data_IF_740062076440
#
_entry.id   IF_740062076440
#
_cell.length_a   1.000
_cell.length_b   1.000
_cell.length_c   1.000
_cell.angle_alpha   90.00
_cell.angle_beta   90.00
_cell.angle_gamma   90.00
#
_symmetry.space_group_name_H-M   'P 1'
#
loop_
_entity.id
_entity.type
_entity.pdbx_description
1 polymer ?
#
# COMPACT_ATOMS: atom_id res chain seq x y z
N UNK A 1 -12.78 -6.11 65.16
CA UNK A 1 -12.53 -4.79 65.35
C UNK A 1 -12.40 -3.59 64.68
N UNK A 2 -13.42 -3.46 64.61
CA UNK A 2 -13.95 -1.72 64.38
C UNK A 2 -12.98 -0.57 64.09
N UNK A 3 -13.83 0.07 62.98
CA UNK A 3 -14.87 1.17 62.88
C UNK A 3 -13.19 2.21 62.52
N UNK A 4 -13.41 3.42 62.20
CA UNK A 4 -14.83 4.47 61.40
C UNK A 4 -14.09 5.39 60.34
N UNK A 5 -15.54 6.21 60.01
CA UNK A 5 -14.94 6.98 58.78
C UNK A 5 -15.08 8.15 59.23
N UNK A 6 -14.19 9.19 58.25
CA UNK A 6 -14.21 10.57 58.67
C UNK A 6 -14.40 11.34 56.89
N UNK A 7 -15.80 11.50 57.03
CA UNK A 7 -16.87 12.84 56.59
C UNK A 7 -16.28 14.10 55.88
N UNK A 8 -16.66 14.53 55.02
CA UNK A 8 -17.12 15.26 54.90
C UNK A 8 -16.75 16.98 54.81
N UNK A 9 -16.19 17.92 54.46
CA UNK A 9 -16.52 19.19 54.52
C UNK A 9 -17.23 19.65 52.94
N UNK A 10 -18.18 20.24 52.57
CA UNK A 10 -18.70 20.86 51.38
C UNK A 10 -18.84 22.53 51.84
N UNK A 11 -18.26 23.37 51.68
CA UNK A 11 -19.21 25.00 51.63
C UNK A 11 -18.80 25.63 50.32
N UNK A 12 -20.48 26.52 50.84
CA UNK A 12 -20.72 27.22 49.24
C UNK A 12 -20.76 28.19 48.42
N UNK A 13 -21.65 28.18 47.46
CA UNK A 13 -22.48 29.32 46.73
C UNK A 13 -21.65 30.56 46.74
N UNK A 14 -22.15 31.52 45.65
CA UNK A 14 -22.69 32.41 45.25
C UNK A 14 -21.78 33.68 44.68
N UNK A 15 -21.80 34.08 43.66
CA UNK A 15 -22.52 35.40 43.60
C UNK A 15 -23.08 35.61 41.89
N UNK A 16 -24.54 35.89 41.92
CA UNK A 16 -25.24 36.39 40.97
C UNK A 16 -25.01 37.96 40.09
N UNK A 17 -25.28 37.45 38.51
CA UNK A 17 -25.69 38.81 37.94
C UNK A 17 -24.90 40.24 37.19
N UNK A 18 -24.77 40.19 35.99
CA UNK A 18 -25.12 40.79 35.37
C UNK A 18 -25.29 40.86 33.77
N UNK A 19 -26.89 40.58 33.31
CA UNK A 19 -27.12 41.12 31.97
C UNK A 19 -26.83 42.31 31.39
N UNK A 20 -26.40 42.58 30.39
CA UNK A 20 -26.41 43.29 29.25
C UNK A 20 -26.45 42.88 27.76
N UNK A 21 -27.64 43.37 27.43
CA UNK A 21 -28.22 42.84 25.88
C UNK A 21 -27.82 43.58 25.44
N UNK A 22 -26.44 43.57 24.32
CA UNK A 22 -25.99 44.44 23.00
C UNK A 22 -27.03 43.45 21.97
N UNK A 23 -27.89 44.35 21.51
CA UNK A 23 -27.97 43.83 20.10
C UNK A 23 -27.58 44.35 18.91
N UNK A 24 -26.63 43.71 18.50
CA UNK A 24 -25.74 43.69 17.13
C UNK A 24 -26.74 43.14 15.85
N UNK A 25 -27.33 44.10 15.45
CA UNK A 25 -27.89 44.18 13.99
C UNK A 25 -26.66 43.24 13.16
N UNK A 26 -27.70 42.42 12.45
CA UNK A 26 -26.70 40.97 11.82
C UNK A 26 -27.04 41.93 10.05
N UNK A 27 -25.87 42.56 9.34
CA UNK A 27 -26.25 42.58 7.89
C UNK A 27 -26.86 41.38 7.20
N UNK A 28 -27.38 41.05 6.33
CA UNK A 28 -28.06 39.57 5.47
C UNK A 28 -26.65 39.91 4.56
N UNK A 29 -25.83 38.96 4.29
CA UNK A 29 -25.21 38.14 3.48
C UNK A 29 -25.71 37.40 2.07
N UNK A 30 -25.94 38.80 1.28
CA UNK A 30 -26.17 38.44 -0.21
C UNK A 30 -25.27 37.16 -0.49
N UNK A 31 -26.43 36.14 -0.99
CA UNK A 31 -25.90 34.67 -1.47
C UNK A 31 -25.11 34.67 -2.76
N UNK A 32 -24.06 34.97 -2.27
CA UNK A 32 -22.79 34.57 -3.19
C UNK A 32 -22.97 32.89 -3.67
N UNK A 33 -22.90 32.53 -5.31
CA UNK A 33 -23.09 31.46 -6.27
C UNK A 33 -21.61 30.77 -5.59
N UNK A 34 -21.24 30.26 -4.77
CA UNK A 34 -20.12 29.32 -4.56
C UNK A 34 -19.76 28.60 -5.77
N UNK A 35 -18.55 29.67 -6.73
CA UNK A 35 -18.22 28.88 -7.75
C UNK A 35 -17.25 27.36 -7.13
N UNK A 36 -17.59 26.26 -7.87
CA UNK A 36 -17.44 24.76 -8.30
C UNK A 36 -15.96 24.90 -7.80
N UNK A 37 -15.58 24.38 -6.00
CA UNK A 37 -14.61 24.20 -5.62
C UNK A 37 -13.53 23.01 -6.73
N UNK A 38 -12.42 24.05 -7.55
CA UNK A 38 -11.62 23.19 -8.39
C UNK A 38 -11.06 21.53 -8.07
N UNK A 39 -11.17 20.38 -8.33
CA UNK A 39 -11.02 19.49 -7.53
C UNK A 39 -9.83 19.16 -7.46
N UNK A 40 -9.39 19.00 -6.54
CA UNK A 40 -7.76 19.24 -6.07
C UNK A 40 -7.69 17.92 -6.38
N UNK A 41 -6.44 17.98 -7.29
CA UNK A 41 -5.61 16.89 -7.69
C UNK A 41 -5.04 16.13 -6.58
N UNK A 42 -5.22 15.19 -6.69
CA UNK A 42 -4.68 13.84 -6.19
C UNK A 42 -3.14 14.13 -5.33
N UNK A 43 -3.41 14.42 -4.39
CA UNK A 43 -1.80 14.83 -3.69
C UNK A 43 -1.12 13.36 -3.71
N UNK A 44 -1.20 12.56 -4.27
CA UNK A 44 -0.57 11.42 -4.54
C UNK A 44 -0.35 10.60 -5.72
N UNK A 45 0.35 10.16 -6.31
CA UNK A 45 0.39 9.12 -7.50
C UNK A 45 -0.49 8.05 -7.26
N UNK A 46 -0.87 7.47 -8.26
CA UNK A 46 -1.64 5.97 -8.58
C UNK A 46 -1.34 5.41 -9.69
N UNK A 47 -0.48 4.34 -9.67
CA UNK A 47 -0.28 3.26 -9.90
C UNK A 47 -0.94 2.16 -10.11
N UNK A 48 -0.25 0.66 -10.95
CA UNK A 48 -0.82 -0.40 -11.18
C UNK A 48 0.75 -1.82 -10.03
N UNK A 49 0.31 -2.30 -9.56
CA UNK A 49 1.30 -3.70 -9.45
C UNK A 49 0.78 -4.93 -10.13
N UNK A 50 1.68 -5.59 -10.73
CA UNK A 50 0.99 -6.55 -11.42
C UNK A 50 2.40 -7.07 -12.23
N UNK A 51 2.76 -8.70 -12.60
CA UNK A 51 3.42 -9.19 -12.52
C UNK A 51 3.15 -10.11 -14.26
N UNK A 52 1.80 -9.77 -14.91
CA UNK A 52 1.56 -9.86 -16.51
C UNK A 52 1.49 -9.06 -16.83
N UNK A 53 2.30 -9.46 -18.27
CA UNK A 53 2.79 -8.52 -19.26
C UNK A 53 1.64 -8.03 -19.71
N UNK A 54 0.22 -8.78 -20.31
CA UNK A 54 -0.83 -8.48 -21.11
C UNK A 54 -1.43 -6.96 -20.46
N UNK A 55 -0.79 -6.39 -18.97
CA UNK A 55 -1.24 -5.15 -18.41
C UNK A 55 -0.89 -4.03 -19.50
N UNK A 56 0.76 -4.36 -20.25
CA UNK A 56 0.99 -2.98 -20.83
C UNK A 56 0.45 -2.94 -22.42
N UNK A 57 -0.26 -3.72 -23.03
CA UNK A 57 -0.68 -4.35 -24.14
C UNK A 57 -2.01 -4.05 -24.50
N UNK A 58 -2.58 -3.63 -22.72
CA UNK A 58 -4.27 -3.85 -22.83
C UNK A 58 -4.75 -2.23 -22.81
N UNK A 59 -5.39 -2.01 -24.26
CA UNK A 59 -5.50 -0.41 -24.15
C UNK A 59 -6.76 0.25 -23.49
N UNK A 60 -7.36 -0.40 -22.44
CA UNK A 60 -7.88 -0.32 -20.87
C UNK A 60 -6.89 0.27 -19.86
N UNK A 61 -5.67 -0.31 -19.92
CA UNK A 61 -4.82 0.13 -18.94
C UNK A 61 -4.29 0.95 -19.54
N UNK A 62 -3.97 1.28 -20.91
CA UNK A 62 -2.60 2.41 -21.30
C UNK A 62 -3.93 3.93 -21.43
N UNK A 63 -5.21 3.81 -21.07
CA UNK A 63 -6.06 4.88 -21.13
C UNK A 63 -6.08 5.56 -19.74
N UNK A 64 -5.56 4.20 -18.80
CA UNK A 64 -5.60 5.24 -17.67
C UNK A 64 -4.18 6.00 -17.31
N UNK A 65 -3.47 6.18 -18.26
CA UNK A 65 -2.13 6.96 -18.35
C UNK A 65 -1.59 7.44 -16.95
N UNK A 66 -1.15 5.83 -16.05
CA UNK A 66 -0.76 5.71 -15.37
C UNK A 66 0.80 6.21 -15.25
N UNK A 67 1.97 5.89 -14.32
CA UNK A 67 3.05 7.08 -14.16
C UNK A 67 3.94 6.43 -13.59
N UNK A 68 3.61 5.20 -12.52
CA UNK A 68 4.06 4.24 -11.88
C UNK A 68 3.59 2.98 -12.03
N UNK A 69 4.05 1.99 -11.98
CA UNK A 69 3.97 0.53 -11.69
C UNK A 69 4.96 -0.03 -10.79
N UNK A 70 4.54 -1.10 -10.05
CA UNK A 70 5.18 -2.10 -9.01
C UNK A 70 5.43 -3.43 -9.62
N UNK A 71 6.60 -3.73 -9.56
CA UNK A 71 6.89 -5.33 -10.03
C UNK A 71 7.70 -6.25 -8.87
N UNK A 72 7.09 -7.43 -8.61
CA UNK A 72 7.41 -8.52 -7.27
C UNK A 72 8.34 -9.08 -8.07
N UNK A 73 10.12 -8.78 -7.41
CA UNK A 73 10.87 -10.11 -8.19
C UNK A 73 11.70 -10.74 -6.76
N UNK A 74 11.54 -12.18 -7.26
CA UNK A 74 12.63 -12.70 -6.02
C UNK A 74 14.00 -12.05 -5.93
N UNK A 75 14.98 -11.96 -4.67
CA UNK A 75 15.73 -11.38 -4.34
C UNK A 75 16.60 -12.26 -5.52
N UNK A 76 17.07 -12.85 -5.92
CA UNK A 76 18.21 -13.71 -6.65
C UNK A 76 17.37 -13.84 -7.90
N UNK A 77 16.83 -13.37 -8.41
CA UNK A 77 16.25 -12.91 -10.41
C UNK A 77 17.25 -12.39 -10.82
N UNK A 78 18.54 -11.78 -10.58
CA UNK A 78 19.53 -11.59 -11.67
C UNK A 78 20.42 -12.74 -11.95
N UNK A 79 20.39 -13.64 -10.73
CA UNK A 79 21.61 -14.87 -10.51
C UNK A 79 20.36 -16.04 -11.64
N UNK A 80 19.43 -16.32 -11.93
CA UNK A 80 18.33 -17.23 -12.19
C UNK A 80 18.01 -16.80 -13.50
N UNK A 81 18.50 -17.75 -14.51
CA UNK A 81 17.90 -17.24 -16.08
C UNK A 81 16.56 -16.98 -16.84
N UNK A 82 16.04 -17.43 -15.73
CA UNK A 82 14.57 -17.50 -16.24
C UNK A 82 13.57 -16.45 -15.45
N UNK A 83 14.46 -16.27 -14.49
CA UNK A 83 13.53 -14.89 -13.44
C UNK A 83 14.30 -13.75 -13.97
N UNK A 84 15.81 -13.70 -14.52
CA UNK A 84 16.34 -12.83 -14.81
C UNK A 84 15.05 -12.14 -16.25
N UNK A 85 15.20 -13.32 -17.30
CA UNK A 85 14.83 -13.49 -18.51
C UNK A 85 13.14 -12.64 -17.93
N UNK A 86 12.20 -12.57 -17.11
CA UNK A 86 10.72 -12.48 -16.70
C UNK A 86 10.70 -10.73 -16.37
N UNK A 87 12.35 -10.23 -15.76
CA UNK A 87 11.90 -9.01 -15.11
C UNK A 87 12.69 -8.12 -15.97
N UNK A 88 13.53 -8.57 -17.17
CA UNK A 88 13.89 -7.69 -18.19
C UNK A 88 12.48 -7.69 -19.12
N UNK A 89 11.78 -8.69 -19.34
CA UNK A 89 10.84 -8.14 -20.30
C UNK A 89 9.70 -7.58 -19.70
N UNK A 90 9.24 -7.48 -18.28
CA UNK A 90 8.49 -6.87 -17.61
C UNK A 90 9.02 -5.06 -17.72
N UNK A 91 10.21 -4.96 -16.87
CA UNK A 91 10.48 -4.08 -16.72
C UNK A 91 11.41 -2.98 -18.12
N UNK A 92 11.34 -3.74 -18.79
CA UNK A 92 11.38 -3.36 -20.71
C UNK A 92 9.85 -3.13 -21.18
N UNK A 93 8.79 -3.31 -20.93
CA UNK A 93 7.62 -3.28 -21.34
C UNK A 93 7.21 -2.28 -20.63
N UNK A 94 7.67 -1.79 -18.73
CA UNK A 94 7.25 -0.53 -17.97
C UNK A 94 7.80 0.46 -18.80
N UNK A 95 9.30 0.36 -19.18
CA UNK A 95 10.21 1.65 -19.67
C UNK A 95 9.45 2.27 -20.61
N UNK A 96 9.30 1.15 -21.80
CA UNK A 96 8.94 1.59 -22.96
C UNK A 96 7.28 2.47 -23.10
N UNK A 97 6.58 2.30 -21.92
CA UNK A 97 5.56 2.92 -21.45
C UNK A 97 5.82 3.43 -20.40
N UNK A 98 7.01 4.32 -20.44
CA UNK A 98 7.53 5.66 -19.76
C UNK A 98 6.89 5.22 -18.10
N UNK A 99 7.04 4.32 -17.76
CA UNK A 99 6.41 3.74 -16.07
C UNK A 99 7.84 4.14 -15.13
N UNK A 100 7.67 4.93 -14.23
CA UNK A 100 8.69 4.61 -13.26
C UNK A 100 8.30 3.63 -12.70
N UNK A 101 9.23 2.59 -12.14
CA UNK A 101 9.41 1.17 -12.27
C UNK A 101 9.77 1.11 -10.30
N UNK A 102 8.87 0.63 -9.92
CA UNK A 102 9.11 0.42 -8.24
C UNK A 102 9.52 -1.41 -8.05
N UNK A 103 10.62 -1.97 -7.78
CA UNK A 103 11.00 -3.22 -7.56
C UNK A 103 10.85 -3.66 -6.17
N UNK A 104 10.08 -4.15 -5.70
CA UNK A 104 10.05 -4.95 -4.50
C UNK A 104 10.65 -6.39 -4.78
N UNK A 105 11.58 -6.44 -3.71
CA UNK A 105 11.98 -7.96 -3.58
C UNK A 105 11.51 -9.04 -2.99
N UNK A 106 11.56 -9.97 -2.57
CA UNK A 106 11.05 -10.77 -2.65
C UNK A 106 11.47 -12.07 -2.28
N UNK A 107 11.02 -13.98 -1.65
CA UNK A 107 11.32 -15.00 -1.51
C UNK A 107 11.67 -15.11 -2.70
N UNK A 108 12.98 -16.30 -2.95
CA UNK A 108 13.71 -17.11 -3.92
C UNK A 108 12.20 -18.08 -4.63
N UNK A 109 12.12 -18.63 -5.69
CA UNK A 109 11.01 -19.29 -6.34
C UNK A 109 12.11 -20.60 -6.29
N UNK A 110 13.37 -20.62 -6.61
CA UNK A 110 14.22 -21.98 -6.40
C UNK A 110 14.09 -22.18 -5.18
N UNK A 111 14.59 -21.46 -4.05
CA UNK A 111 14.82 -21.94 -2.66
C UNK A 111 13.75 -21.39 -1.75
N UNK A 112 12.23 -21.52 -1.75
CA UNK A 112 11.12 -20.92 -1.28
C UNK A 112 11.45 -21.18 0.22
N UNK A 113 12.22 -22.40 0.59
CA UNK A 113 12.01 -22.84 2.11
C UNK A 113 13.27 -22.37 3.13
N UNK A 114 14.28 -21.24 2.26
CA UNK A 114 15.02 -20.48 3.00
C UNK A 114 15.11 -18.96 2.42
N UNK A 115 15.18 -18.27 3.70
CA UNK A 115 15.74 -16.80 3.77
C UNK A 115 17.65 -16.61 3.34
N UNK A 116 17.35 -15.41 2.73
CA UNK A 116 19.31 -15.78 2.04
C UNK A 116 19.90 -15.04 3.26
N UNK A 117 21.14 -14.82 3.62
CA UNK A 117 22.04 -14.59 4.16
C UNK A 117 22.22 -13.29 3.92
N UNK A 118 22.29 -12.03 5.02
CA UNK A 118 22.69 -10.32 4.10
C UNK A 118 23.74 -10.55 3.50
N UNK A 119 24.45 -11.16 3.17
CA UNK A 119 25.84 -11.27 2.10
C UNK A 119 25.08 -11.75 0.93
N UNK A 120 24.28 -12.65 0.93
CA UNK A 120 24.06 -13.30 -0.54
C UNK A 120 22.85 -12.47 -1.37
N UNK A 121 21.72 -11.73 -0.45
CA UNK A 121 20.97 -10.89 -0.50
C UNK A 121 21.61 -9.74 -1.05
N UNK A 122 22.55 -9.26 -0.33
CA UNK A 122 23.41 -8.08 -1.01
C UNK A 122 24.30 -8.27 -2.31
N UNK A 123 24.80 -9.44 -2.51
CA UNK A 123 25.39 -9.85 -3.55
C UNK A 123 24.66 -10.04 -4.86
N UNK A 124 23.13 -10.62 -4.77
CA UNK A 124 22.17 -10.57 -5.60
C UNK A 124 21.29 -9.65 -5.83
N UNK A 125 20.79 -8.67 -5.20
CA UNK A 125 20.86 -7.73 -5.58
C UNK A 125 21.17 -6.36 -5.94
N UNK A 126 22.54 -6.67 -5.62
CA UNK A 126 23.47 -5.63 -6.20
C UNK A 126 23.47 -5.63 -7.69
N UNK A 127 23.75 -7.44 -8.42
CA UNK A 127 23.71 -7.43 -9.97
C UNK A 127 22.16 -7.04 -10.49
N UNK A 128 21.11 -7.29 -9.48
CA UNK A 128 20.21 -7.05 -10.15
C UNK A 128 20.25 -5.13 -10.45
N UNK A 129 20.43 -4.72 -9.48
CA UNK A 129 20.25 -3.36 -9.36
C UNK A 129 21.22 -2.69 -10.75
N UNK A 130 22.81 -3.59 -11.39
CA UNK A 130 23.83 -3.50 -11.88
C UNK A 130 22.71 -3.45 -13.33
N UNK A 131 22.02 -4.59 -13.37
CA UNK A 131 21.64 -5.45 -14.85
C UNK A 131 20.32 -4.33 -15.08
N UNK A 132 19.54 -3.15 -14.48
CA UNK A 132 18.45 -2.56 -14.67
C UNK A 132 18.93 -0.92 -13.83
N UNK A 133 19.77 -0.72 -14.57
CA UNK A 133 20.08 1.09 -14.04
C UNK A 133 19.66 2.13 -14.12
N UNK A 134 18.36 1.81 -15.08
CA UNK A 134 17.29 2.93 -14.92
C UNK A 134 16.25 2.65 -13.86
N UNK A 135 16.22 1.61 -12.91
CA UNK A 135 15.23 1.17 -12.03
C UNK A 135 15.75 2.42 -10.89
N UNK A 136 14.90 2.83 -10.51
CA UNK A 136 15.95 4.31 -9.28
C UNK A 136 15.23 3.77 -7.55
N UNK A 137 14.01 3.06 -8.19
CA UNK A 137 12.93 2.52 -6.56
C UNK A 137 12.96 1.48 -6.33
N UNK A 138 12.84 0.93 -5.53
CA UNK A 138 13.24 -0.51 -4.99
C UNK A 138 12.84 -0.59 -3.42
N UNK A 139 12.07 -2.11 -3.17
CA UNK A 139 11.62 -1.92 -1.89
C UNK A 139 12.46 -2.92 -1.18
N UNK A 140 13.38 -3.45 0.42
CA UNK A 140 13.85 -4.17 0.29
C UNK A 140 13.61 -5.52 0.88
N UNK A 141 12.06 -5.36 0.72
CA UNK A 141 10.89 -6.87 1.43
C UNK A 141 9.85 -6.60 1.55
N UNK A 142 8.66 -7.61 0.67
CA UNK A 142 7.66 -7.57 0.15
C UNK A 142 6.81 -8.05 1.41
N UNK A 143 6.23 -7.99 1.97
CA UNK A 143 5.17 -7.88 3.19
C UNK A 143 6.65 -8.48 4.61
N UNK A 144 7.33 -8.12 4.70
CA UNK A 144 8.18 -8.20 5.86
C UNK A 144 7.54 -9.30 6.98
N UNK A 145 6.24 -8.90 7.69
CA UNK A 145 5.76 -9.16 8.78
C UNK A 145 4.22 -10.04 8.30
N UNK A 146 4.39 -10.65 7.16
CA UNK A 146 3.22 -11.35 6.58
C UNK A 146 3.30 -12.95 7.98
N UNK A 147 4.55 -13.53 7.95
CA UNK A 147 4.64 -15.00 8.63
C UNK A 147 4.71 -15.58 7.70
N UNK A 148 5.17 -16.73 8.30
CA UNK A 148 5.59 -18.33 6.59
C UNK A 148 4.35 -18.88 6.28
N UNK A 149 4.43 -18.94 5.11
CA UNK A 149 3.25 -19.85 4.94
C UNK A 149 4.13 -21.44 4.53
N UNK A 150 3.32 -22.34 4.78
CA UNK A 150 3.22 -23.73 4.53
C UNK A 150 4.67 -23.79 3.20
N UNK A 151 5.17 -24.05 3.43
CA UNK A 151 6.75 -24.72 2.93
C UNK A 151 7.60 -23.31 2.37
N UNK A 152 7.00 -22.11 2.38
CA UNK A 152 7.92 -21.04 2.06
C UNK A 152 8.08 -20.07 3.33
N UNK A 153 9.23 -19.91 3.50
CA UNK A 153 10.03 -18.49 4.38
C UNK A 153 10.14 -17.38 3.63
N UNK A 154 8.89 -16.88 3.96
CA UNK A 154 8.68 -15.39 3.02
C UNK A 154 8.66 -14.27 4.25
N UNK A 155 8.81 -14.23 5.40
CA UNK A 155 9.10 -13.72 6.31
C UNK A 155 10.62 -13.36 7.40
N UNK A 156 11.23 -12.57 6.77
CA UNK A 156 12.91 -12.13 7.50
C UNK A 156 11.93 -11.70 8.90
N UNK A 157 13.07 -11.82 10.26
CA UNK A 157 12.48 -11.28 11.48
C UNK A 157 12.96 -9.44 11.11
N UNK A 158 12.69 -8.86 12.00
CA UNK A 158 12.82 -7.77 11.94
C UNK A 158 14.12 -7.38 11.78
N UNK A 159 14.99 -7.56 12.63
CA UNK A 159 16.40 -7.76 12.74
C UNK A 159 16.82 -8.05 11.07
N UNK A 160 16.33 -9.07 10.77
CA UNK A 160 16.80 -9.42 8.74
C UNK A 160 16.24 -8.51 8.51
N UNK A 161 15.64 -8.16 8.44
CA UNK A 161 15.06 -7.21 7.45
C UNK A 161 15.21 -5.33 7.43
N UNK A 162 16.20 -5.19 8.75
CA UNK A 162 17.11 -4.18 8.50
C UNK A 162 18.20 -4.45 7.80
N UNK A 163 18.91 -5.50 7.98
CA UNK A 163 19.96 -6.01 7.21
C UNK A 163 19.86 -5.65 5.83
N UNK A 164 18.90 -6.46 5.39
CA UNK A 164 18.78 -6.47 4.50
C UNK A 164 18.25 -5.05 3.42
N UNK A 165 17.43 -3.70 4.21
CA UNK A 165 17.36 -2.61 4.15
C UNK A 165 18.91 -2.08 3.85
N UNK A 166 19.82 -2.41 5.02
CA UNK A 166 21.20 -1.74 5.16
C UNK A 166 21.99 -1.93 3.65
N UNK A 167 21.90 -3.50 3.50
CA UNK A 167 22.40 -3.97 2.31
C UNK A 167 21.80 -3.05 0.85
N UNK A 168 20.49 -3.11 0.51
CA UNK A 168 19.79 -2.45 -0.39
C UNK A 168 20.26 -0.90 -0.44
N UNK A 169 20.36 -0.53 0.47
CA UNK A 169 20.82 1.26 0.61
C UNK A 169 22.69 1.38 0.40
N UNK A 170 23.23 0.42 0.24
CA UNK A 170 24.54 0.23 0.02
C UNK A 170 24.85 0.18 -1.40
N UNK A 171 24.10 -0.93 -2.16
CA UNK A 171 24.19 -1.19 -3.25
C UNK A 171 23.79 -0.31 -4.44
N UNK A 172 22.56 0.39 -3.99
CA UNK A 172 21.92 1.18 -5.01
C UNK A 172 21.76 3.01 -3.74
N UNK A 173 23.00 3.81 -4.59
CA UNK A 173 23.04 4.98 -3.78
C UNK A 173 22.45 5.63 -4.71
N UNK A 174 21.63 6.50 -4.14
CA UNK A 174 20.56 7.29 -4.85
C UNK A 174 19.44 7.15 -5.20
N UNK A 175 19.10 5.96 -4.88
CA UNK A 175 17.94 5.53 -4.94
C UNK A 175 17.17 5.71 -4.01
N UNK A 176 15.30 5.65 -4.30
CA UNK A 176 14.40 5.86 -3.68
C UNK A 176 14.33 4.33 -3.10
N UNK A 177 14.60 3.98 -1.50
CA UNK A 177 14.72 2.46 -1.29
C UNK A 177 13.53 2.90 -0.09
N UNK A 178 12.79 1.80 0.03
CA UNK A 178 11.18 1.64 0.75
C UNK A 178 12.36 0.54 1.77
N UNK A 179 12.34 0.71 3.39
CA UNK A 179 13.18 0.34 3.89
C UNK A 179 12.29 -0.86 4.30
N UNK A 180 10.99 -0.83 5.16
CA UNK A 180 10.25 -1.92 5.50
C UNK A 180 9.06 -1.50 5.01
N UNK A 181 8.57 -2.92 4.56
CA UNK A 181 6.89 -3.22 4.00
C UNK A 181 5.88 -4.26 4.76
N UNK A 182 4.83 -3.31 5.21
CA UNK A 182 4.39 -4.72 5.97
C UNK A 182 2.83 -4.82 5.42
N UNK A 183 2.20 -5.43 6.09
CA UNK A 183 0.66 -5.73 6.15
C UNK A 183 -0.03 -5.32 7.42
N UNK A 184 -1.06 -4.57 6.92
CA UNK A 184 -1.62 -3.92 7.95
C UNK A 184 -2.97 -5.24 8.70
N UNK A 185 -2.41 -6.45 9.20
CA UNK A 185 -2.58 -7.69 9.88
C UNK A 185 -3.85 -7.09 10.67
N UNK A 186 -4.79 -8.38 10.56
CA UNK A 186 -6.04 -8.33 11.78
C UNK A 186 -5.23 -7.80 13.38
N UNK A 187 -3.94 -8.58 13.70
CA UNK A 187 -3.27 -8.05 14.88
C UNK A 187 -2.40 -6.82 14.89
N UNK A 188 -2.54 -5.51 14.74
CA UNK A 188 -1.86 -4.39 14.23
C UNK A 188 -0.78 -4.51 15.58
N UNK A 189 -1.01 -5.35 16.30
CA UNK A 189 0.17 -4.90 17.62
C UNK A 189 1.07 -5.59 17.70
N UNK A 190 1.15 -7.19 16.62
CA UNK A 190 2.12 -7.45 16.18
C UNK A 190 2.63 -6.88 15.03
N UNK A 191 2.51 -5.81 13.98
CA UNK A 191 3.21 -5.21 13.20
C UNK A 191 3.71 -4.10 13.66
N UNK A 192 2.68 -3.15 14.83
CA UNK A 192 3.65 -2.22 15.20
C UNK A 192 5.05 -2.39 16.16
N UNK A 193 4.91 -3.76 16.82
CA UNK A 193 5.79 -4.39 17.44
C UNK A 193 7.39 -4.74 16.34
N UNK A 194 6.91 -5.10 15.40
CA UNK A 194 7.57 -5.48 14.35
C UNK A 194 8.61 -4.11 13.72
N UNK A 195 7.70 -3.40 13.88
CA UNK A 195 8.29 -1.96 12.89
C UNK A 195 8.99 -1.17 14.17
N UNK A 196 8.41 -1.48 15.22
CA UNK A 196 9.96 -0.51 16.69
C UNK A 196 10.77 -1.56 16.89
N UNK A 197 10.77 -3.01 16.23
CA UNK A 197 12.32 -3.87 16.63
C UNK A 197 12.90 -3.47 15.24
N UNK A 198 12.42 -3.73 14.15
CA UNK A 198 13.09 -2.78 12.90
C UNK A 198 14.01 -1.57 12.77
N UNK A 199 12.92 -0.63 13.40
CA UNK A 199 13.56 0.65 13.75
C UNK A 199 15.00 0.32 14.53
N UNK A 200 14.58 -0.10 15.40
CA UNK A 200 16.06 -0.29 16.67
C UNK A 200 16.91 -0.82 15.95
N UNK A 201 16.45 -1.97 15.15
CA UNK A 201 17.97 -2.40 15.00
C UNK A 201 18.60 -1.57 13.49
N UNK A 202 17.99 -1.10 12.92
CA UNK A 202 18.50 0.48 11.70
C UNK A 202 19.48 1.07 12.76
N UNK A 203 19.21 1.58 13.82
CA UNK A 203 19.57 2.51 14.67
C UNK A 203 21.30 1.46 15.04
N UNK A 204 21.36 0.43 15.47
CA UNK A 204 22.20 -0.56 16.06
C UNK A 204 23.44 -0.38 14.88
N UNK A 205 22.58 -1.16 13.51
CA UNK A 205 23.60 -0.68 12.37
C UNK A 205 24.53 0.63 11.72
N UNK A 206 23.84 1.60 12.85
CA UNK A 206 24.46 2.81 11.83
C UNK A 206 23.79 3.12 10.82
N UNK A 207 22.73 2.67 10.35
CA UNK A 207 21.93 2.84 8.77
C UNK A 207 20.76 4.45 8.98
N UNK A 208 21.04 4.87 7.81
CA UNK A 208 19.94 5.57 8.18
C UNK A 208 18.34 5.22 8.13
N UNK A 209 17.77 6.18 8.87
CA UNK A 209 16.46 5.61 9.15
C UNK A 209 15.06 5.78 7.96
N UNK A 210 14.26 4.80 7.18
CA UNK A 210 14.14 4.91 6.02
C UNK A 210 13.08 6.37 6.21
N UNK A 211 12.97 7.33 5.26
CA UNK A 211 12.13 8.25 5.20
C UNK A 211 10.63 7.47 4.03
N UNK A 212 11.19 6.77 3.18
CA UNK A 212 10.25 6.13 2.87
C UNK A 212 9.23 4.54 3.14
N UNK A 213 8.12 4.05 3.81
CA UNK A 213 7.66 3.17 4.30
C UNK A 213 7.00 3.10 3.60
N UNK A 214 6.48 1.08 3.40
CA UNK A 214 5.86 0.43 2.62
C UNK A 214 4.61 -0.12 3.64
N UNK A 215 3.58 -0.07 2.81
CA UNK A 215 2.18 -0.41 3.71
C UNK A 215 1.15 -1.23 2.48
N UNK A 216 0.94 -2.32 2.62
CA UNK A 216 -0.32 -3.35 1.89
C UNK A 216 -1.26 -3.13 3.41
N UNK A 217 -2.70 -1.92 2.96
CA UNK A 217 -3.30 -1.89 3.92
C UNK A 217 -5.00 -3.08 3.76
N UNK A 218 -4.92 -3.88 2.93
CA UNK A 218 -5.63 -4.63 2.85
C UNK A 218 -6.67 -4.98 4.22
N UNK A 219 -6.18 -5.13 5.12
CA UNK A 219 -7.35 -5.27 5.96
C UNK A 219 -8.22 -4.19 6.52
N UNK A 220 -7.78 -2.62 6.12
CA UNK A 220 -8.90 -1.85 6.50
C UNK A 220 -9.48 -1.32 5.93
N UNK A 221 -9.10 -1.19 4.43
CA UNK A 221 -9.32 -1.07 3.04
C UNK A 221 -11.05 -1.80 2.89
N UNK A 222 -10.79 -3.15 2.98
CA UNK A 222 -11.52 -4.42 2.82
C UNK A 222 -12.43 -4.53 3.53
N UNK A 223 -12.43 -3.71 4.70
CA UNK A 223 -13.78 -4.06 6.14
C UNK A 223 -13.93 -2.16 6.04
N UNK A 224 -13.49 -1.35 4.79
CA UNK A 224 -14.20 -0.02 5.16
C UNK A 224 -13.67 0.76 6.23
N UNK A 225 -12.33 0.70 6.69
CA UNK A 225 -11.53 0.75 8.03
C UNK A 225 -10.52 1.78 7.96
N UNK A 226 -9.72 2.38 8.67
CA UNK A 226 -8.39 3.11 8.20
C UNK A 226 -7.65 3.54 9.27
N UNK A 227 -8.52 2.68 10.89
CA UNK A 227 -7.46 3.01 11.70
C UNK A 227 -6.11 2.17 12.35
N UNK A 228 -6.09 0.77 11.53
CA UNK A 228 -4.80 0.13 11.15
C UNK A 228 -3.54 1.71 10.17
N UNK A 229 -4.10 1.62 9.36
CA UNK A 229 -3.42 2.83 8.40
C UNK A 229 -3.15 3.51 9.10
N UNK A 230 -3.52 4.14 9.65
CA UNK A 230 -3.55 5.56 11.04
C UNK A 230 -2.27 5.83 12.11
N UNK A 231 -2.49 4.08 12.45
CA UNK A 231 -1.73 3.86 13.50
C UNK A 231 -0.10 3.45 12.87
N UNK A 232 0.04 2.76 11.71
CA UNK A 232 1.07 2.45 11.45
C UNK A 232 1.83 4.07 10.34
N UNK A 233 1.12 4.44 9.98
CA UNK A 233 1.84 5.97 9.09
C UNK A 233 2.38 6.92 10.93
N UNK A 234 1.46 7.02 11.71
CA UNK A 234 2.29 7.37 12.98
C UNK A 234 3.75 6.97 13.31
N UNK A 235 3.38 5.17 13.46
CA UNK A 235 4.53 4.32 13.87
C UNK A 235 5.59 4.84 12.81
N UNK A 236 5.51 4.46 11.62
CA UNK A 236 6.81 5.13 10.42
C UNK A 236 7.16 6.56 11.01
N UNK A 237 6.65 7.54 11.05
CA UNK A 237 7.34 8.94 10.78
C UNK A 237 7.53 9.28 9.71
N UNK A 238 7.49 9.03 8.63
CA UNK A 238 7.70 9.36 7.23
C UNK A 238 6.40 9.64 5.86
N UNK A 239 7.29 9.51 5.40
CA UNK A 239 6.72 9.02 3.61
C UNK A 239 6.10 8.02 3.54
N UNK A 240 4.95 7.34 3.29
CA UNK A 240 4.36 5.88 2.88
C UNK A 240 3.88 5.97 1.60
N UNK A 241 4.23 4.70 0.96
CA UNK A 241 3.72 4.08 -0.01
C UNK A 241 2.85 3.07 0.61
N UNK A 242 1.72 3.55 -0.53
CA UNK A 242 0.63 2.01 -0.27
C UNK A 242 1.24 0.84 -1.38
N UNK A 243 2.16 0.29 -1.30
CA UNK A 243 2.87 -0.63 -1.89
C UNK A 243 2.20 -1.56 -2.33
N UNK A 244 0.92 -2.04 -2.07
CA UNK A 244 -0.20 -2.82 -2.38
C UNK A 244 -1.68 -2.21 -1.60
N UNK A 245 -2.48 -2.42 -2.26
CA UNK A 245 -3.82 -1.71 -1.59
C UNK A 245 -4.85 -2.62 -2.74
N UNK A 246 -6.02 -2.50 -2.65
CA UNK A 246 -7.23 -2.85 -3.74
C UNK A 246 -8.09 -3.50 -3.09
N UNK A 247 -9.31 -3.74 -3.70
CA UNK A 247 -10.19 -4.41 -3.43
C UNK A 247 -10.33 -5.79 -3.48
N UNK A 248 -10.54 -6.78 -2.77
CA UNK A 248 -10.07 -7.90 -2.74
C UNK A 248 -11.59 -8.64 -3.59
N UNK A 249 -11.91 -9.49 -4.65
CA UNK A 249 -12.78 -9.95 -5.37
C UNK A 249 -13.10 -11.08 -4.28
N UNK A 250 -11.82 -11.99 -4.61
CA UNK A 250 -12.19 -12.80 -3.31
C UNK A 250 -10.99 -13.49 -3.23
N UNK A 251 -10.83 -14.27 -2.08
CA UNK A 251 -9.23 -14.85 -0.86
C UNK A 251 -10.23 -15.51 0.08
N UNK A 252 -10.05 -16.91 -0.29
CA UNK A 252 -10.41 -18.12 -0.15
C UNK A 252 -9.44 -18.45 1.54
N UNK A 253 -10.51 -18.95 3.06
CA UNK A 253 -11.87 -19.23 2.61
C UNK A 253 -12.34 -17.78 3.15
N UNK A 254 -11.85 -16.68 3.23
CA UNK A 254 -12.68 -15.69 4.00
C UNK A 254 -13.12 -14.57 3.07
N UNK A 255 -13.41 -14.63 2.02
CA UNK A 255 -13.75 -13.60 1.19
C UNK A 255 -14.17 -14.40 -0.56
N UNK A 256 -15.39 -14.58 -0.92
CA UNK A 256 -15.99 -15.72 -1.88
C UNK A 256 -16.99 -14.38 -2.74
N UNK A 257 -16.65 -14.46 -4.17
CA UNK A 257 -17.26 -13.70 -5.15
C UNK A 257 -18.32 -15.03 -5.52
N UNK A 258 -19.50 -15.14 -4.80
CA UNK A 258 -20.52 -15.82 -4.89
C UNK A 258 -21.62 -14.84 -5.33
N UNK A 259 -21.89 -14.97 -6.23
CA UNK A 259 -22.72 -14.59 -7.40
C UNK A 259 -22.58 -12.89 -7.60
N UNK A 260 -21.19 -12.72 -7.88
CA UNK A 260 -20.86 -11.32 -8.25
C UNK A 260 -20.79 -10.80 -6.77
N UNK A 261 -21.01 -11.24 -5.71
CA UNK A 261 -20.90 -9.66 -4.69
C UNK A 261 -19.47 -9.24 -4.27
N UNK A 262 -18.37 -10.33 -4.74
CA UNK A 262 -17.26 -9.51 -4.75
C UNK A 262 -16.85 -8.70 -5.53
N UNK A 263 -17.64 -8.92 -7.19
CA UNK A 263 -16.73 -7.58 -7.39
C UNK A 263 -17.77 -6.19 -7.14
N UNK A 264 -18.93 -6.16 -6.52
CA UNK A 264 -19.58 -5.00 -6.01
C UNK A 264 -18.67 -4.70 -4.82
N UNK A 265 -18.90 -5.43 -3.98
CA UNK A 265 -17.33 -5.49 -3.01
C UNK A 265 -16.52 -4.20 -3.24
N UNK A 266 -15.51 -5.27 -3.97
CA UNK A 266 -14.44 -4.63 -4.54
C UNK A 266 -14.40 -3.16 -5.16
N UNK A 267 -15.45 -2.83 -5.90
CA UNK A 267 -15.54 -1.46 -6.32
C UNK A 267 -15.80 -0.58 -5.23
N UNK A 268 -16.88 -1.24 -4.09
CA UNK A 268 -16.80 0.02 -2.95
C UNK A 268 -15.35 -0.25 -2.40
N UNK A 269 -14.33 -0.95 -2.15
CA UNK A 269 -13.61 -0.73 -1.76
C UNK A 269 -12.60 -0.02 -2.13
N UNK A 270 -12.35 -0.24 -3.72
CA UNK A 270 -11.65 1.16 -4.17
C UNK A 270 -12.00 1.85 -4.27
N UNK A 271 -13.39 2.60 -3.96
CA UNK A 271 -13.80 3.81 -3.62
C UNK A 271 -13.05 4.56 -2.66
N UNK A 272 -12.99 3.25 -1.89
CA UNK A 272 -13.21 3.58 0.14
C UNK A 272 -11.61 3.95 -0.18
N UNK A 273 -10.80 3.53 -1.00
CA UNK A 273 -8.95 3.40 -0.49
C UNK A 273 -8.52 4.67 -1.36
N UNK A 274 -9.10 4.92 -2.43
CA UNK A 274 -8.60 6.91 -2.77
C UNK A 274 -9.59 7.62 -1.61
N UNK A 275 -10.49 7.11 -1.29
CA UNK A 275 -10.82 8.54 0.09
C UNK A 275 -9.88 8.08 1.54
N UNK A 276 -9.23 6.95 1.65
CA UNK A 276 -8.50 7.01 3.04
C UNK A 276 -7.09 7.72 2.54
N UNK A 277 -6.97 7.68 1.11
CA UNK A 277 -5.38 7.98 0.65
C UNK A 277 -5.13 9.35 0.41
N UNK A 278 -6.51 9.98 0.25
CA UNK A 278 -6.74 11.39 0.26
C UNK A 278 -6.62 12.12 1.69
N UNK A 279 -7.19 11.23 2.63
CA UNK A 279 -7.19 11.75 4.05
C UNK A 279 -6.23 11.54 4.55
N UNK A 280 -5.26 11.48 3.99
CA UNK A 280 -3.68 11.28 4.86
C UNK A 280 -2.56 11.83 4.29
N UNK A 281 -1.91 13.07 4.34
CA UNK A 281 -1.41 13.43 3.41
C UNK A 281 0.43 12.93 3.73
N UNK A 282 0.43 12.06 4.31
CA UNK A 282 1.67 11.65 4.28
C UNK A 282 1.95 10.11 3.49
N UNK A 283 0.63 10.11 2.86
CA UNK A 283 0.27 8.74 1.59
C UNK A 283 0.84 10.08 0.23
N UNK A 284 2.13 9.22 -0.21
CA UNK A 284 2.79 9.94 -1.93
C UNK A 284 2.47 8.96 -3.03
N UNK A 285 2.07 7.62 -2.72
CA UNK A 285 1.87 7.30 -3.91
C UNK A 285 1.24 5.77 -3.44
N UNK A 286 0.69 5.40 -4.22
CA UNK A 286 -0.40 3.95 -4.29
C UNK A 286 -0.48 3.40 -5.15
N UNK A 287 -0.26 1.98 -5.22
CA UNK A 287 0.08 0.71 -6.24
C UNK A 287 -1.02 -0.17 -6.25
N UNK A 288 -2.50 -0.10 -7.05
CA UNK A 288 -3.52 -1.07 -6.89
C UNK A 288 -2.86 -2.58 -7.29
N UNK A 289 -3.26 -3.80 -6.49
CA UNK A 289 -3.07 -4.99 -6.88
C UNK A 289 -4.33 -6.06 -6.88
N UNK A 290 -4.34 -5.89 -8.26
CA UNK A 290 -3.79 -6.08 -9.07
C UNK A 290 -4.49 -5.95 -10.47
N UNK A 291 -3.85 -5.75 -11.37
CA UNK A 291 -4.38 -5.65 -13.05
C UNK A 291 -5.22 -7.08 -13.59
N UNK A 292 -4.37 -7.70 -13.18
CA UNK A 292 -4.99 -9.29 -13.96
C UNK A 292 -5.96 -10.26 -12.99
N UNK A 293 -7.11 -10.24 -13.32
CA UNK A 293 -8.11 -10.64 -11.84
C UNK A 293 -7.87 -12.84 -12.30
N UNK A 294 -8.14 -13.14 -11.52
CA UNK A 294 -7.85 -14.59 -11.58
C UNK A 294 -9.39 -15.48 -12.14
N UNK A 295 -9.74 -16.52 -11.60
CA UNK A 295 -11.23 -17.06 -11.89
C UNK A 295 -11.60 -17.98 -10.62
N UNK A 296 -12.54 -18.62 -10.41
CA UNK A 296 -13.07 -19.24 -9.24
C UNK A 296 -11.97 -20.16 -8.40
N UNK A 297 -11.19 -20.72 -9.48
CA UNK A 297 -10.34 -21.77 -8.58
C UNK A 297 -8.93 -20.98 -7.48
N UNK A 298 -8.86 -19.86 -8.04
CA UNK A 298 -7.82 -18.64 -7.82
C UNK A 298 -8.21 -18.53 -6.05
N UNK A 299 -7.16 -18.58 -5.33
CA UNK A 299 -6.81 -18.34 -4.18
C UNK A 299 -6.87 -17.07 -3.72
N UNK A 300 -6.56 -15.66 -4.11
CA UNK A 300 -6.63 -14.61 -4.05
C UNK A 300 -7.03 -13.80 -5.64
N UNK A 301 -7.63 -12.85 -5.32
CA UNK A 301 -8.10 -11.75 -6.56
C UNK A 301 -8.70 -10.49 -6.19
N UNK A 302 -7.87 -9.55 -6.46
CA UNK A 302 -8.41 -8.50 -6.38
C UNK A 302 -8.70 -7.62 -7.62
N UNK A 303 -8.11 -8.28 -9.07
CA UNK A 303 -7.73 -7.60 -10.69
C UNK A 303 -8.89 -7.08 -10.87
N UNK A 304 -8.51 -5.87 -11.55
CA UNK A 304 -9.41 -5.00 -12.09
C UNK A 304 -10.07 -6.03 -13.60
N UNK A 305 -9.53 -6.30 -14.08
CA UNK A 305 -9.77 -7.57 -15.30
C UNK A 305 -10.20 -8.93 -14.42
N UNK A 306 -10.85 -9.88 -15.20
CA UNK A 306 -11.23 -10.69 -15.28
C UNK A 306 -9.86 -11.68 -15.96
N UNK A 307 -10.25 -13.19 -15.75
CA UNK A 307 -9.13 -13.88 -16.11
C UNK A 307 -9.36 -14.09 -17.92
N UNK A 308 -10.68 -13.44 -18.19
CA UNK A 308 -10.51 -12.87 -20.03
C UNK A 308 -10.22 -11.65 -20.51
N UNK A 309 -9.46 -10.57 -19.44
CA UNK A 309 -8.77 -9.42 -19.83
C UNK A 309 -10.72 -8.38 -19.83
N UNK A 310 -11.67 -8.85 -19.27
CA UNK A 310 -12.50 -7.93 -19.54
C UNK A 310 -13.03 -7.46 -18.11
N UNK A 311 -12.90 -5.82 -18.52
CA UNK A 311 -13.19 -5.27 -17.37
C UNK A 311 -14.22 -5.50 -16.21
N UNK A 312 -13.65 -5.61 -15.02
CA UNK A 312 -14.44 -5.80 -13.73
C UNK A 312 -14.79 -3.99 -13.49
N UNK A 313 -16.28 -4.21 -12.47
CA UNK A 313 -16.93 -2.76 -11.47
C UNK A 313 -15.42 -1.77 -11.28
N UNK A 314 -14.40 -2.68 -10.42
CA UNK A 314 -13.54 -1.50 -9.94
C UNK A 314 -12.53 -1.08 -10.73
N UNK A 315 -12.66 -1.39 -11.91
CA UNK A 315 -11.86 -0.69 -12.97
C UNK A 315 -12.57 0.67 -13.49
N UNK A 316 -14.06 0.60 -13.33
CA UNK A 316 -14.99 1.62 -13.59
C UNK A 316 -14.44 2.85 -12.72
N UNK A 317 -13.84 2.67 -11.51
CA UNK A 317 -13.84 3.33 -10.33
C UNK A 317 -12.11 3.83 -10.23
N UNK A 318 -11.66 3.22 -10.42
CA UNK A 318 -10.31 3.52 -10.50
C UNK A 318 -10.08 4.67 -11.96
N UNK A 319 -10.79 4.10 -13.68
CA UNK A 319 -10.67 5.06 -14.45
C UNK A 319 -11.35 6.59 -14.07
N UNK A 320 -12.08 6.32 -13.16
CA UNK A 320 -12.80 7.86 -12.94
C UNK A 320 -11.81 8.98 -12.27
N UNK A 321 -11.15 7.86 -11.20
CA UNK A 321 -10.60 8.41 -9.59
C UNK A 321 -9.03 9.06 -10.62
N UNK A 322 -8.62 8.33 -11.99
CA UNK A 322 -7.66 8.71 -12.51
C UNK A 322 -8.09 9.83 -13.76
N UNK A 323 -9.38 10.46 -13.33
CA UNK A 323 -9.71 11.02 -14.62
C UNK A 323 -9.71 10.66 -15.91
N UNK A 324 -9.40 9.49 -16.65
CA UNK A 324 -9.05 9.42 -17.95
C UNK A 324 -10.73 9.64 -18.74
N UNK A 325 -10.18 9.44 -20.39
CA UNK A 325 -11.53 10.04 -21.17
C UNK A 325 -12.53 9.27 -21.34
N UNK A 326 -12.36 7.82 -20.88
CA UNK A 326 -13.48 6.79 -21.83
C UNK A 326 -13.54 5.61 -20.44
N UNK A 327 -14.43 6.23 -19.35
CA UNK A 327 -14.85 5.51 -17.96
C UNK A 327 -15.93 4.38 -18.46
N UNK A 328 -16.76 4.64 -19.24
CA UNK A 328 -17.91 3.59 -19.54
C UNK A 328 -17.31 2.56 -20.47
N UNK A 329 -17.07 1.29 -19.86
CA UNK A 329 -17.02 0.32 -20.29
C UNK A 329 -18.20 -0.86 -20.05
N UNK A 330 -18.46 -2.16 -20.77
CA UNK A 330 -19.25 -2.79 -20.90
C UNK A 330 -18.37 -3.67 -19.69
N UNK A 331 -18.50 -3.93 -18.24
CA UNK A 331 -18.31 -4.63 -16.96
C UNK A 331 -18.71 -5.94 -17.00
N UNK A 332 -17.76 -6.99 -17.17
CA UNK A 332 -17.86 -8.49 -16.55
C UNK A 332 -19.08 -8.79 -15.34
N UNK A 333 -19.69 -9.56 -15.72
CA UNK A 333 -21.00 -10.10 -14.31
C UNK A 333 -20.33 -10.79 -13.71
N UNK A 334 -19.40 -11.74 -13.97
CA UNK A 334 -18.93 -12.71 -12.77
C UNK A 334 -17.14 -13.32 -13.67
#
# INVERSE_FOLDING_TARGET
>A
MTKSPRTFHAVPLALLAALTALLLSVPSAVGGTAKPRAHATSSFLTGIGDEQLTMFTNPLWQQLHTKIVRYIAPYDAAVRGDDLARARDWIGHAEAEHQQVLVAFYHSEHTPTKLPSTSTYQKDVAKFVKDFPHVRQYQSWDEANRGNIKHVLSSPSASTAARYYQALKRVCKGCSVIGLDVLDAATIHATLRYVSEFKREVVKLHTVMPSIWGLHNYSDVNRLESWRTSQLIRAFGGQVWLTETGGIVQFKPSFTNKHGSGLSRAAKVLKYMFAVAAAHPQIKRLYIYDWSGGNSSTRFDAGLMNAHEQPRAGYVIVCKALHAAKCSVKTAKS
#
